data_IF_347785934241
#
_entry.id   IF_347785934241
#
_cell.length_a   1.000
_cell.length_b   1.000
_cell.length_c   1.000
_cell.angle_alpha   90.00
_cell.angle_beta   90.00
_cell.angle_gamma   90.00
#
_symmetry.space_group_name_H-M   'P 1'
#
loop_
_entity.id
_entity.type
_entity.pdbx_description
1 polymer ?
#
# COMPACT_ATOMS: atom_id res chain seq x y z
N UNK A 1 57.43 6.43 -44.33
CA UNK A 1 56.14 5.84 -43.69
C UNK A 1 55.32 7.09 -42.89
N UNK A 2 54.85 8.32 -43.01
CA UNK A 2 53.33 8.88 -43.55
C UNK A 2 52.69 7.67 -42.57
N UNK A 3 51.33 9.16 -41.95
CA UNK A 3 50.88 10.41 -42.57
C UNK A 3 49.68 10.33 -41.07
N UNK A 4 49.07 11.64 -40.87
CA UNK A 4 48.69 11.77 -39.66
C UNK A 4 47.04 11.27 -39.60
N UNK A 5 46.55 11.38 -38.79
CA UNK A 5 45.09 11.77 -38.37
C UNK A 5 44.49 11.76 -37.10
N UNK A 6 44.50 12.57 -36.08
CA UNK A 6 43.47 13.46 -35.82
C UNK A 6 41.79 12.86 -35.52
N UNK A 7 40.70 13.62 -34.77
CA UNK A 7 39.74 13.65 -33.81
C UNK A 7 39.22 12.99 -32.75
N UNK A 8 39.39 14.34 -31.61
CA UNK A 8 38.54 15.18 -31.29
C UNK A 8 37.45 14.40 -30.51
N UNK A 9 36.95 15.37 -29.36
CA UNK A 9 35.72 15.36 -28.71
C UNK A 9 35.76 13.99 -27.51
N UNK A 10 36.32 14.01 -26.43
CA UNK A 10 35.25 15.77 -25.44
C UNK A 10 33.93 15.08 -25.36
N UNK A 11 33.33 14.03 -24.37
CA UNK A 11 32.31 14.62 -23.18
C UNK A 11 32.23 13.18 -22.58
N UNK A 12 32.56 14.02 -21.08
CA UNK A 12 31.91 13.32 -19.79
C UNK A 12 30.70 13.05 -19.29
N UNK A 13 30.82 11.79 -19.48
CA UNK A 13 29.31 10.75 -19.25
C UNK A 13 29.91 9.73 -18.13
N UNK A 14 29.54 10.73 -16.81
CA UNK A 14 29.26 10.05 -15.88
C UNK A 14 28.35 9.45 -15.67
N UNK A 15 27.97 8.23 -16.04
CA UNK A 15 27.21 6.90 -15.44
C UNK A 15 26.52 7.33 -14.37
N UNK A 16 25.47 7.84 -14.13
CA UNK A 16 24.81 8.23 -12.73
C UNK A 16 24.08 6.95 -12.49
N UNK A 17 25.06 6.47 -11.53
CA UNK A 17 24.64 5.08 -11.18
C UNK A 17 23.96 5.48 -10.46
N UNK A 18 22.15 5.06 -10.55
CA UNK A 18 21.18 5.03 -9.89
C UNK A 18 21.15 4.21 -8.83
N UNK A 19 22.08 4.67 -7.55
CA UNK A 19 21.80 3.91 -6.68
C UNK A 19 20.67 4.27 -5.46
N UNK A 20 19.84 3.39 -5.90
CA UNK A 20 18.56 3.41 -5.50
C UNK A 20 18.51 2.26 -4.49
N UNK A 21 18.94 2.69 -3.14
CA UNK A 21 18.65 2.21 -1.95
C UNK A 21 17.60 1.79 -1.33
N UNK A 22 16.75 0.52 -1.78
CA UNK A 22 16.13 0.01 -1.20
C UNK A 22 16.06 -0.49 0.34
N UNK A 23 15.88 0.09 0.90
CA UNK A 23 15.92 -0.20 2.13
C UNK A 23 14.71 -1.06 2.63
N UNK A 24 14.74 -2.00 3.36
CA UNK A 24 13.86 -2.21 4.20
C UNK A 24 13.52 -1.79 5.29
N UNK A 25 12.44 -1.34 5.88
CA UNK A 25 12.12 -0.61 7.01
C UNK A 25 11.97 -1.73 8.24
N UNK A 26 13.84 -1.80 8.09
CA UNK A 26 13.89 -2.63 9.30
C UNK A 26 14.61 -1.65 10.52
N UNK A 27 13.72 -1.54 11.06
CA UNK A 27 14.19 -0.56 12.24
C UNK A 27 14.78 -1.08 13.63
N UNK A 28 15.40 -0.46 14.21
CA UNK A 28 16.37 -1.41 15.14
C UNK A 28 15.51 -0.86 16.64
N UNK A 29 15.53 -2.10 17.64
CA UNK A 29 15.27 -2.19 19.09
C UNK A 29 16.57 -1.40 19.59
N UNK A 30 16.04 -0.08 19.40
CA UNK A 30 16.33 0.97 20.75
C UNK A 30 16.48 0.46 21.85
N UNK A 31 17.25 -0.77 22.49
CA UNK A 31 17.75 -0.67 23.83
C UNK A 31 17.55 -0.94 24.81
N UNK A 32 15.46 -0.82 24.56
CA UNK A 32 14.97 -1.15 25.83
C UNK A 32 14.01 -2.33 26.07
N UNK A 33 14.20 -2.97 27.26
CA UNK A 33 13.87 -4.20 27.33
C UNK A 33 12.29 -4.17 27.14
N UNK A 34 11.65 -4.66 26.29
CA UNK A 34 9.98 -4.30 25.57
C UNK A 34 9.69 -3.49 24.55
N UNK A 35 10.69 -2.93 23.49
CA UNK A 35 10.69 -2.30 22.21
C UNK A 35 10.52 -3.35 21.58
N UNK A 36 10.45 -4.78 21.58
CA UNK A 36 9.91 -5.25 20.22
C UNK A 36 8.75 -4.35 18.78
N UNK A 37 9.16 -4.04 17.67
CA UNK A 37 8.09 -3.68 17.03
C UNK A 37 7.59 -4.49 16.70
N UNK A 38 7.00 -5.36 16.92
CA UNK A 38 6.37 -6.85 16.46
C UNK A 38 4.90 -6.53 17.21
N UNK A 39 4.14 -7.40 15.93
CA UNK A 39 3.05 -7.45 16.82
C UNK A 39 2.81 -8.98 16.72
N UNK A 40 2.84 -9.06 18.15
CA UNK A 40 2.53 -10.87 18.75
C UNK A 40 1.32 -10.97 18.60
N UNK A 41 0.71 -12.47 18.31
CA UNK A 41 -0.68 -12.59 18.42
C UNK A 41 -1.03 -13.10 20.27
N UNK A 42 -2.35 -12.45 20.39
CA UNK A 42 -2.75 -13.01 21.51
C UNK A 42 -3.22 -14.36 21.48
N UNK A 43 -2.18 -15.26 22.74
CA UNK A 43 -2.30 -17.01 22.66
C UNK A 43 -4.27 -16.77 23.35
N UNK A 44 -4.92 -16.09 23.91
CA UNK A 44 -6.60 -15.98 24.40
C UNK A 44 -6.99 -16.20 22.70
N UNK A 45 -6.96 -15.73 21.71
CA UNK A 45 -7.40 -14.69 20.95
C UNK A 45 -6.52 -14.41 19.64
N UNK A 46 -5.84 -15.74 19.04
CA UNK A 46 -4.62 -15.08 18.30
C UNK A 46 -5.36 -15.14 16.41
N UNK A 47 -7.06 -14.88 16.67
CA UNK A 47 -7.42 -15.56 14.95
C UNK A 47 -8.15 -14.02 14.96
N UNK A 48 -7.81 -13.61 13.46
CA UNK A 48 -8.34 -12.38 12.65
C UNK A 48 -7.88 -11.25 13.85
N UNK A 49 -6.78 -10.71 14.29
CA UNK A 49 -6.52 -9.89 14.77
C UNK A 49 -6.54 -8.18 13.67
N UNK A 50 -6.90 -7.06 14.53
CA UNK A 50 -7.16 -5.90 13.82
C UNK A 50 -6.03 -5.10 13.38
N UNK A 51 -5.11 -5.62 14.50
CA UNK A 51 -3.89 -5.29 14.83
C UNK A 51 -2.70 -5.67 13.67
N UNK A 52 -2.10 -5.24 12.67
CA UNK A 52 -1.54 -6.28 11.56
C UNK A 52 0.06 -5.86 11.61
N UNK A 53 0.68 -4.85 11.45
CA UNK A 53 1.44 -3.99 11.81
C UNK A 53 1.93 -1.89 12.10
N UNK A 54 2.87 -2.43 12.92
CA UNK A 54 3.29 -0.84 13.76
C UNK A 54 4.71 -0.87 13.60
N UNK A 55 4.94 -0.01 12.65
CA UNK A 55 6.44 0.72 12.66
C UNK A 55 6.18 2.02 13.28
N UNK A 56 7.34 2.26 13.89
CA UNK A 56 7.92 3.92 14.58
C UNK A 56 8.77 4.31 14.54
N UNK A 57 9.00 5.23 14.31
CA UNK A 57 10.78 5.86 14.30
C UNK A 57 11.28 6.14 13.00
N UNK A 58 12.91 7.13 13.48
CA UNK A 58 13.08 7.52 12.35
C UNK A 58 12.35 8.74 11.25
N UNK A 59 11.12 9.38 11.54
CA UNK A 59 10.15 10.35 11.32
C UNK A 59 9.20 9.97 10.39
N UNK A 60 8.85 8.23 10.63
CA UNK A 60 7.70 8.09 9.83
C UNK A 60 7.56 6.93 10.44
N UNK A 61 5.77 7.11 11.15
CA UNK A 61 5.10 5.97 11.47
C UNK A 61 4.58 5.47 10.43
N UNK A 62 4.18 3.98 10.37
CA UNK A 62 3.31 3.40 9.90
C UNK A 62 2.51 2.45 10.72
N UNK A 63 1.08 2.27 9.82
CA UNK A 63 0.37 1.26 10.92
C UNK A 63 -0.50 0.72 9.46
N UNK A 64 -0.50 -0.30 9.79
CA UNK A 64 -1.56 -1.50 8.98
C UNK A 64 -2.45 -2.14 10.41
N UNK A 65 -3.85 -1.71 9.52
CA UNK A 65 -4.86 -2.17 10.77
C UNK A 65 -6.17 -3.60 9.40
N UNK A 66 -6.45 -4.69 9.90
CA UNK A 66 -7.67 -5.65 9.23
C UNK A 66 -8.82 -5.00 9.54
N UNK A 67 -9.53 -3.98 8.63
CA UNK A 67 -10.48 -3.33 9.14
C UNK A 67 -11.62 -4.29 9.08
N UNK A 68 -11.55 -4.96 7.74
CA UNK A 68 -12.78 -5.98 7.36
C UNK A 68 -12.77 -8.05 7.34
N UNK A 69 -13.39 -8.84 7.27
CA UNK A 69 -13.02 -9.83 7.59
C UNK A 69 -14.57 -10.59 6.58
N UNK A 70 -14.60 -10.56 5.91
CA UNK A 70 -15.66 -11.83 4.95
C UNK A 70 -15.41 -13.06 4.94
N UNK A 71 -15.96 -13.97 5.30
CA UNK A 71 -15.74 -15.24 4.72
C UNK A 71 -17.22 -15.91 4.56
N UNK A 72 -17.52 -16.73 3.20
CA UNK A 72 -18.57 -17.11 2.30
C UNK A 72 -17.66 -18.14 1.23
N UNK A 73 -19.24 -17.90 0.63
CA UNK A 73 -19.10 -19.13 -0.93
C UNK A 73 -18.44 -18.10 -1.62
N UNK A 74 -17.19 -18.04 -3.07
CA UNK A 74 -17.07 -17.88 -4.12
C UNK A 74 -18.43 -17.22 -5.13
N UNK A 75 -19.54 -18.56 -4.94
CA UNK A 75 -20.68 -18.55 -5.90
C UNK A 75 -21.58 -19.41 -5.14
N UNK A 76 -23.18 -19.89 -5.23
CA UNK A 76 -23.93 -20.25 -4.58
C UNK A 76 -23.92 -21.69 -5.12
N UNK A 77 -22.54 -22.11 -6.20
CA UNK A 77 -22.19 -23.69 -6.15
C UNK A 77 -21.30 -24.17 -6.11
N UNK A 78 -19.71 -23.21 -5.51
CA UNK A 78 -18.46 -23.30 -5.70
C UNK A 78 -17.68 -23.49 -4.46
N UNK A 79 -16.81 -22.69 -4.81
CA UNK A 79 -15.61 -23.01 -4.10
C UNK A 79 -15.72 -21.66 -2.76
N UNK A 80 -14.92 -22.16 -1.53
CA UNK A 80 -15.15 -20.83 -0.09
C UNK A 80 -14.19 -19.74 -0.48
N UNK A 81 -14.70 -18.78 -0.54
CA UNK A 81 -14.05 -17.08 -0.31
C UNK A 81 -13.80 -16.74 1.04
N UNK A 82 -12.73 -15.99 1.33
CA UNK A 82 -12.76 -15.03 1.90
C UNK A 82 -12.26 -13.65 1.15
N UNK A 83 -13.05 -12.32 2.08
CA UNK A 83 -12.68 -11.26 1.41
C UNK A 83 -11.92 -10.22 2.81
N UNK A 84 -11.16 -9.83 2.45
CA UNK A 84 -10.14 -8.93 3.00
C UNK A 84 -10.05 -8.19 2.80
N UNK A 85 -9.97 -6.54 4.24
CA UNK A 85 -9.59 -5.23 4.07
C UNK A 85 -8.57 -4.55 5.07
N UNK A 86 -7.74 -4.05 4.15
CA UNK A 86 -6.57 -3.46 5.08
C UNK A 86 -6.71 -2.56 5.09
N UNK A 87 -6.32 -1.74 5.80
CA UNK A 87 -6.04 -0.02 5.84
C UNK A 87 -4.65 0.45 6.14
N UNK A 88 -3.63 1.25 5.42
CA UNK A 88 -2.28 1.31 5.39
C UNK A 88 -2.47 2.67 5.72
N UNK A 89 -1.80 3.67 7.10
CA UNK A 89 -1.79 4.85 6.73
C UNK A 89 -0.32 4.72 7.44
N UNK A 90 0.08 6.29 6.41
CA UNK A 90 1.94 6.95 6.72
C UNK A 90 1.57 7.98 6.74
N UNK A 91 2.15 8.20 8.20
CA UNK A 91 2.24 9.51 9.12
C UNK A 91 3.55 9.76 8.72
N UNK A 92 4.00 10.59 7.81
CA UNK A 92 5.46 11.26 8.37
C UNK A 92 5.64 12.39 9.37
N UNK A 93 6.35 11.96 10.15
CA UNK A 93 6.46 12.70 11.81
C UNK A 93 7.48 13.86 11.41
N UNK A 94 8.13 13.70 10.39
CA UNK A 94 9.13 14.97 9.62
C UNK A 94 8.82 15.23 8.29
N UNK A 95 8.93 17.00 8.12
CA UNK A 95 8.57 17.31 6.40
C UNK A 95 9.55 16.62 5.59
N UNK A 96 11.03 16.23 6.44
CA UNK A 96 12.02 15.93 5.79
C UNK A 96 11.97 14.47 5.16
N UNK A 97 10.97 13.66 5.73
CA UNK A 97 10.69 12.55 5.58
C UNK A 97 9.33 11.80 4.90
N UNK A 98 9.68 12.31 3.42
CA UNK A 98 8.62 11.91 2.88
C UNK A 98 8.71 10.40 1.95
N UNK A 99 7.87 9.62 2.33
CA UNK A 99 7.83 7.92 1.37
C UNK A 99 7.41 8.43 0.18
N UNK A 100 8.46 7.97 -0.70
CA UNK A 100 8.68 8.12 -2.27
C UNK A 100 7.97 6.85 -2.63
N UNK A 101 8.51 5.76 -2.41
CA UNK A 101 8.18 4.25 -3.12
C UNK A 101 7.38 3.71 -1.46
N UNK A 102 6.58 2.70 -1.52
CA UNK A 102 5.77 1.89 -0.83
C UNK A 102 5.23 0.20 -1.39
N UNK A 103 5.79 -0.73 -0.87
CA UNK A 103 5.56 -1.58 -1.14
C UNK A 103 4.76 -2.51 -0.11
N UNK A 104 3.52 -3.01 -0.24
CA UNK A 104 2.95 -3.87 0.20
C UNK A 104 2.40 -5.33 -0.19
N UNK A 105 2.97 -6.44 0.80
CA UNK A 105 2.74 -7.99 0.06
C UNK A 105 2.20 -8.38 1.33
N UNK A 106 0.99 -8.81 1.06
CA UNK A 106 0.43 -9.78 1.81
C UNK A 106 0.64 -11.24 1.08
N UNK A 107 1.33 -12.27 1.85
CA UNK A 107 1.64 -13.58 1.63
C UNK A 107 0.73 -14.32 2.36
N UNK A 108 -0.23 -15.47 1.81
CA UNK A 108 -1.42 -16.29 1.90
C UNK A 108 -1.00 -17.84 1.83
N UNK A 109 -0.81 -18.43 3.31
CA UNK A 109 -0.02 -20.20 3.37
C UNK A 109 -1.13 -20.34 3.98
N UNK A 110 -1.04 -22.07 4.43
CA UNK A 110 -0.96 -22.58 5.20
C UNK A 110 -0.46 -23.19 6.27
N UNK A 111 -0.59 -23.29 7.97
CA UNK A 111 0.15 -23.78 8.95
C UNK A 111 0.17 -24.94 8.85
N UNK A 112 -0.21 -25.79 8.42
CA UNK A 112 -0.66 -27.53 8.00
C UNK A 112 -0.34 -27.80 6.93
N UNK A 113 0.52 -28.36 5.97
CA UNK A 113 0.72 -28.79 5.02
C UNK A 113 -0.44 -29.89 4.13
N UNK A 114 -1.37 -30.16 5.12
CA UNK A 114 -2.37 -31.08 4.98
C UNK A 114 -3.30 -30.49 4.12
N UNK A 115 -3.25 -29.23 4.58
CA UNK A 115 -4.58 -27.96 3.98
C UNK A 115 -4.57 -27.66 2.46
N UNK A 116 -5.71 -27.41 1.95
CA UNK A 116 -5.23 -26.79 0.70
C UNK A 116 -4.91 -25.42 0.79
N UNK A 117 -3.68 -25.12 -0.12
CA UNK A 117 -3.35 -23.76 0.07
C UNK A 117 -3.93 -22.73 -0.51
N UNK A 118 -4.53 -21.53 -0.11
CA UNK A 118 -5.62 -20.39 -0.56
C UNK A 118 -4.82 -20.00 -1.74
N UNK A 119 -5.75 -19.46 -2.43
CA UNK A 119 -5.42 -18.56 -3.97
C UNK A 119 -5.64 -17.34 -3.27
N UNK A 120 -5.19 -16.20 -3.91
CA UNK A 120 -5.50 -14.80 -4.23
C UNK A 120 -6.14 -14.30 -5.40
N UNK A 121 -7.49 -14.85 -5.92
CA UNK A 121 -8.06 -14.84 -6.80
C UNK A 121 -8.33 -13.52 -7.21
N UNK A 122 -8.16 -12.17 -6.60
CA UNK A 122 -8.50 -10.78 -6.70
C UNK A 122 -7.94 -10.10 -5.76
N UNK A 123 -7.56 -8.72 -6.28
CA UNK A 123 -6.85 -7.59 -5.53
C UNK A 123 -7.63 -6.25 -6.16
N UNK A 124 -8.23 -5.04 -4.77
CA UNK A 124 -8.08 -4.03 -5.64
C UNK A 124 -6.68 -3.38 -6.38
N UNK A 125 -7.45 -1.97 -6.88
CA UNK A 125 -6.28 -1.90 -8.05
C UNK A 125 -5.41 -2.43 -8.56
N UNK A 126 -6.20 -3.72 -8.96
CA UNK A 126 -5.27 -4.57 -9.97
C UNK A 126 -5.11 -3.65 -11.23
N UNK A 127 -4.06 -3.85 -11.51
CA UNK A 127 -2.90 -3.35 -12.70
C UNK A 127 -2.70 -1.74 -12.20
N UNK A 128 -2.13 -0.83 -13.32
CA UNK A 128 -2.09 0.38 -12.54
C UNK A 128 -2.94 1.67 -12.70
N UNK A 129 -3.23 2.51 -11.70
CA UNK A 129 -3.30 3.71 -11.41
C UNK A 129 -2.96 5.06 -11.05
N UNK A 130 -3.05 6.12 -12.29
CA UNK A 130 -2.50 7.47 -11.63
C UNK A 130 -3.59 7.79 -10.78
N UNK A 131 -3.22 8.31 -9.51
CA UNK A 131 -3.52 8.93 -8.41
C UNK A 131 -3.30 10.89 -8.79
N UNK A 132 -4.43 11.15 -9.23
CA UNK A 132 -3.96 12.69 -9.78
C UNK A 132 -4.77 13.51 -8.40
N UNK A 133 -3.95 14.10 -7.89
CA UNK A 133 -4.15 15.33 -6.93
C UNK A 133 -4.15 16.88 -8.32
N UNK A 134 -5.19 16.64 -8.97
CA UNK A 134 -5.11 18.33 -9.60
C UNK A 134 -6.37 18.90 -8.87
N UNK A 135 -5.20 19.96 -8.22
CA UNK A 135 -5.46 21.14 -7.76
C UNK A 135 -4.61 22.10 -7.45
N UNK A 136 -3.52 21.77 -8.17
CA UNK A 136 -2.27 23.20 -7.87
C UNK A 136 -2.85 24.51 -8.46
N UNK A 137 -3.51 24.96 -7.97
CA UNK A 137 -3.74 26.65 -8.23
C UNK A 137 -2.41 27.29 -8.76
N UNK A 138 -1.75 27.25 -9.39
CA UNK A 138 -0.45 27.64 -9.48
C UNK A 138 -1.61 28.83 -10.32
N UNK A 139 -1.70 29.54 -9.30
CA UNK A 139 -1.72 31.13 -9.66
C UNK A 139 -0.93 31.91 -11.01
N UNK A 140 -0.72 31.13 -11.80
CA UNK A 140 -0.27 31.96 -12.87
C UNK A 140 -0.82 33.28 -12.87
N UNK A 141 -0.26 34.66 -11.96
CA UNK A 141 -0.57 35.84 -12.31
C UNK A 141 -0.35 36.41 -13.24
N UNK A 142 -1.50 36.16 -14.34
CA UNK A 142 -1.70 37.06 -15.80
C UNK A 142 -2.29 37.79 -15.49
N UNK A 143 -2.27 39.07 -15.03
CA UNK A 143 -3.34 40.51 -14.37
C UNK A 143 -3.99 40.55 -15.73
N UNK A 144 -5.27 40.77 -14.92
CA UNK A 144 -6.60 41.07 -15.33
C UNK A 144 -7.47 41.35 -14.50
N UNK A 145 -8.04 42.23 -13.68
CA UNK A 145 -9.27 42.08 -13.03
C UNK A 145 -10.64 41.68 -13.37
N UNK A 146 -11.45 40.86 -12.85
CA UNK A 146 -12.87 41.44 -12.75
C UNK A 146 -13.55 40.23 -11.80
N UNK A 147 -13.92 41.20 -10.76
CA UNK A 147 -14.92 40.43 -9.46
C UNK A 147 -16.40 39.78 -10.01
N UNK A 148 -16.52 39.21 -9.55
CA UNK A 148 -18.09 38.73 -9.31
C UNK A 148 -18.47 37.72 -8.37
N UNK A 149 -19.54 37.59 -7.17
CA UNK A 149 -19.18 36.82 -6.33
C UNK A 149 -20.77 36.27 -6.56
N UNK A 150 -20.57 34.74 -5.87
CA UNK A 150 -22.19 34.79 -5.31
C UNK A 150 -21.95 33.39 -4.67
N UNK A 151 -21.93 33.22 -3.34
CA UNK A 151 -22.03 32.30 -2.58
C UNK A 151 -22.85 31.45 -2.42
N UNK A 152 -22.49 29.95 -2.66
CA UNK A 152 -23.93 29.13 -2.38
C UNK A 152 -22.71 27.85 -1.84
N UNK A 153 -23.53 27.36 -0.65
CA UNK A 153 -22.77 26.44 -0.06
C UNK A 153 -23.45 24.99 -0.52
N UNK A 154 -22.98 24.34 -0.94
CA UNK A 154 -23.00 22.21 -0.73
C UNK A 154 -22.27 21.65 0.34
N UNK A 155 -22.49 21.23 1.12
CA UNK A 155 -21.82 19.79 1.20
C UNK A 155 -21.43 18.91 0.24
N UNK A 156 -20.10 18.64 -0.14
CA UNK A 156 -19.64 18.06 -1.01
C UNK A 156 -18.95 16.90 -0.11
N UNK A 157 -19.68 15.95 -0.27
CA UNK A 157 -19.10 14.21 0.05
C UNK A 157 -17.83 14.21 -1.50
N UNK A 158 -16.72 14.29 -1.04
CA UNK A 158 -15.81 13.83 -2.02
C UNK A 158 -15.79 12.77 -1.98
N UNK A 159 -16.30 11.51 -3.03
CA UNK A 159 -15.78 10.71 -3.61
C UNK A 159 -15.19 10.85 -5.24
N UNK A 160 -14.05 10.00 -4.51
CA UNK A 160 -12.45 9.91 -5.19
C UNK A 160 -12.65 9.16 -6.43
N UNK A 161 -12.89 9.45 -6.91
CA UNK A 161 -13.67 8.48 -8.38
C UNK A 161 -11.80 8.25 -9.26
N UNK A 162 -11.33 7.26 -8.99
CA UNK A 162 -9.93 7.03 -9.40
C UNK A 162 -10.97 6.26 -10.86
N UNK A 163 -9.54 7.08 -12.09
CA UNK A 163 -9.47 6.44 -13.72
C UNK A 163 -9.00 5.90 -13.96
N UNK A 164 -8.69 4.39 -14.35
CA UNK A 164 -7.42 3.52 -15.15
C UNK A 164 -7.59 4.36 -16.48
N UNK A 165 -6.29 5.39 -16.40
CA UNK A 165 -6.09 6.31 -17.60
C UNK A 165 -5.18 5.22 -18.53
N UNK A 166 -5.50 4.25 -19.82
CA UNK A 166 -4.75 4.03 -21.09
C UNK A 166 -4.58 4.98 -21.87
N UNK A 167 -3.78 5.94 -21.80
CA UNK A 167 -3.22 6.66 -23.27
C UNK A 167 -1.81 7.85 -22.27
N UNK A 168 -0.83 7.59 -22.43
CA UNK A 168 -0.08 8.61 -22.91
C UNK A 168 -0.19 10.17 -22.44
N UNK A 169 1.13 10.64 -22.17
CA UNK A 169 1.00 12.28 -21.17
C UNK A 169 0.78 12.44 -20.05
N UNK A 170 1.58 11.94 -18.54
CA UNK A 170 1.47 12.06 -17.89
C UNK A 170 2.60 11.94 -17.19
N UNK A 171 3.51 12.66 -17.33
CA UNK A 171 5.21 12.41 -16.97
C UNK A 171 5.47 12.17 -15.91
N UNK A 172 4.45 12.85 -14.49
CA UNK A 172 4.58 12.77 -13.30
C UNK A 172 3.41 12.86 -12.60
N UNK A 173 2.82 11.32 -11.99
CA UNK A 173 1.49 11.73 -10.81
C UNK A 173 2.16 10.04 -9.90
N UNK A 174 1.47 10.71 -9.10
CA UNK A 174 1.64 9.44 -7.91
C UNK A 174 0.62 8.45 -8.44
N UNK A 175 0.94 6.86 -8.17
CA UNK A 175 0.41 5.41 -8.48
C UNK A 175 0.46 4.57 -7.19
N UNK A 176 -0.70 4.00 -7.70
CA UNK A 176 -0.83 2.66 -6.81
C UNK A 176 -0.88 1.63 -7.97
N UNK A 177 -0.09 0.85 -8.10
CA UNK A 177 -0.35 -0.83 -8.68
C UNK A 177 -0.36 -2.02 -8.21
N UNK A 178 -1.77 -2.59 -8.17
CA UNK A 178 -1.88 -4.11 -7.66
C UNK A 178 -1.31 -4.79 -8.76
N UNK A 179 -1.33 -6.19 -8.22
CA UNK A 179 -0.83 -7.15 -8.54
C UNK A 179 -1.03 -8.47 -7.91
N UNK A 180 -1.11 -9.63 -8.34
CA UNK A 180 -0.51 -10.93 -7.72
C UNK A 180 0.36 -11.71 -8.21
N UNK A 181 1.07 -12.40 -7.33
CA UNK A 181 2.59 -13.34 -7.27
C UNK A 181 2.28 -15.18 -7.00
N UNK A 182 3.16 -15.81 -7.55
CA UNK A 182 3.23 -16.87 -7.55
C UNK A 182 4.16 -16.90 -6.51
N UNK A 183 4.40 -17.65 -5.59
CA UNK A 183 5.44 -18.47 -5.03
C UNK A 183 6.43 -19.60 -5.47
N UNK A 184 7.79 -18.87 -5.50
CA UNK A 184 8.30 -19.90 -6.18
C UNK A 184 8.51 -20.59 -7.61
N UNK A 185 7.76 -19.84 -8.58
CA UNK A 185 7.25 -19.66 -9.90
C UNK A 185 6.56 -20.94 -10.22
N UNK A 186 5.49 -21.13 -8.59
CA UNK A 186 4.19 -22.03 -9.02
C UNK A 186 3.01 -21.74 -8.59
N UNK A 187 1.84 -21.72 -9.37
CA UNK A 187 0.73 -21.51 -9.18
C UNK A 187 0.53 -21.83 -7.73
N UNK A 188 -1.01 -21.63 -7.67
CA UNK A 188 -1.67 -20.85 -7.64
C UNK A 188 -0.89 -19.17 -7.05
N UNK A 189 -1.68 -17.81 -7.24
CA UNK A 189 -1.07 -16.84 -6.69
C UNK A 189 -1.29 -17.01 -4.96
N UNK A 190 -0.65 -16.68 -4.68
CA UNK A 190 -0.25 -16.61 -3.12
C UNK A 190 0.19 -15.23 -2.17
N UNK A 191 0.73 -14.71 -3.10
CA UNK A 191 1.02 -12.80 -3.01
C UNK A 191 -0.50 -11.94 -3.41
N UNK A 192 -0.73 -11.14 -2.85
CA UNK A 192 -1.20 -9.97 -3.24
C UNK A 192 -0.63 -8.73 -2.86
N UNK A 193 -0.16 -8.07 -3.94
CA UNK A 193 1.04 -6.84 -3.82
C UNK A 193 0.59 -5.55 -4.49
N UNK A 194 0.68 -4.62 -3.34
CA UNK A 194 0.39 -3.37 -4.37
C UNK A 194 1.90 -2.31 -3.79
N UNK A 195 1.90 -1.72 -5.12
CA UNK A 195 3.42 -0.26 -5.01
C UNK A 195 2.61 0.83 -5.09
N UNK A 196 2.79 1.83 -4.10
CA UNK A 196 2.69 2.92 -4.16
C UNK A 196 3.83 3.81 -4.54
N UNK A 197 4.04 4.63 -5.82
CA UNK A 197 4.77 5.77 -5.82
C UNK A 197 4.59 7.37 -5.81
N UNK A 198 4.87 7.94 -5.27
CA UNK A 198 5.19 9.50 -4.96
C UNK A 198 5.43 10.12 -6.55
N UNK A 199 4.49 11.30 -6.52
CA UNK A 199 4.30 11.92 -7.97
C UNK A 199 6.22 12.87 -7.54
N UNK A 200 6.37 12.46 -8.65
CA UNK A 200 7.78 12.69 -8.74
C UNK A 200 7.97 14.42 -8.86
N UNK A 201 7.67 14.76 -9.64
CA UNK A 201 7.21 16.31 -9.97
C UNK A 201 7.17 16.92 -8.88
N UNK A 202 6.07 16.51 -7.44
CA UNK A 202 5.73 17.80 -6.66
C UNK A 202 5.94 16.79 -5.28
N UNK A 203 7.11 15.92 -5.51
CA UNK A 203 7.31 15.43 -4.31
C UNK A 203 6.70 15.39 -2.95
N UNK A 204 5.39 15.14 -3.34
CA UNK A 204 4.56 15.26 -2.32
C UNK A 204 4.74 13.99 -0.70
N UNK A 205 5.20 12.80 -0.97
CA UNK A 205 5.35 11.69 -0.61
C UNK A 205 3.79 10.87 -1.21
N UNK A 206 3.76 9.73 -1.24
CA UNK A 206 2.78 8.20 -1.15
C UNK A 206 1.61 8.47 -0.57
N UNK A 207 0.20 9.03 -0.42
CA UNK A 207 -0.69 8.71 0.10
C UNK A 207 -0.53 8.42 1.47
N UNK A 208 -1.23 9.50 2.27
CA UNK A 208 -1.24 9.43 3.71
C UNK A 208 -2.02 8.14 4.17
N UNK A 209 -3.26 7.59 3.51
CA UNK A 209 -4.29 6.34 3.85
C UNK A 209 -4.26 5.90 2.86
N UNK A 210 -4.09 4.66 2.74
CA UNK A 210 -4.56 3.59 1.44
C UNK A 210 -5.03 2.22 2.35
N UNK A 211 -6.59 2.44 1.79
CA UNK A 211 -7.12 0.80 2.21
C UNK A 211 -7.37 0.30 1.00
N UNK A 212 -6.86 -1.36 0.85
CA UNK A 212 -6.87 -2.16 -0.20
C UNK A 212 -7.66 -3.47 0.12
N UNK A 213 -8.31 -4.14 -0.47
CA UNK A 213 -8.32 -5.26 -0.19
C UNK A 213 -8.61 -6.77 -1.25
N UNK A 214 -8.15 -7.63 -0.82
CA UNK A 214 -7.87 -9.07 -1.53
C UNK A 214 -9.38 -10.23 -1.43
N UNK A 215 -9.44 -11.11 -2.45
CA UNK A 215 -10.43 -11.75 -2.20
C UNK A 215 -9.59 -13.20 -2.30
N UNK A 216 -9.84 -13.95 -1.51
CA UNK A 216 -8.73 -15.02 -1.12
C UNK A 216 -9.85 -16.44 -1.56
N UNK A 217 -9.81 -17.53 -2.86
CA UNK A 217 -10.41 -18.35 -3.09
C UNK A 217 -9.66 -19.72 -2.29
N UNK A 218 -11.04 -20.54 -1.45
CA UNK A 218 -10.46 -21.50 -0.88
C UNK A 218 -11.27 -22.94 -0.73
N UNK A 219 -10.04 -23.85 -1.43
CA UNK A 219 -11.29 -25.21 -1.55
C UNK A 219 -11.57 -25.89 -0.12
N UNK A 220 -11.10 -25.48 1.11
CA UNK A 220 -11.59 -25.96 2.48
C UNK A 220 -11.77 -24.45 3.06
N UNK A 221 -12.34 -25.12 4.37
CA UNK A 221 -12.64 -24.05 5.58
C UNK A 221 -11.65 -24.08 6.47
N UNK A 222 -10.15 -24.32 6.01
CA UNK A 222 -9.66 -24.96 7.64
C UNK A 222 -8.95 -23.38 7.62
N UNK A 223 -7.97 -23.17 8.77
CA UNK A 223 -6.96 -21.46 9.11
C UNK A 223 -6.16 -21.94 8.16
N UNK A 224 -6.43 -20.46 7.74
CA UNK A 224 -4.79 -20.14 7.07
C UNK A 224 -4.03 -18.72 7.72
N UNK A 225 -3.18 -18.55 7.33
CA UNK A 225 -2.28 -17.98 7.07
C UNK A 225 -2.42 -16.39 6.39
N UNK A 226 -2.27 -15.48 7.20
CA UNK A 226 -1.73 -14.01 5.95
C UNK A 226 -0.42 -13.50 6.85
N UNK A 227 0.54 -13.37 6.40
CA UNK A 227 1.94 -12.23 6.08
C UNK A 227 2.28 -11.58 5.78
N UNK A 228 1.71 -10.30 6.77
CA UNK A 228 2.07 -9.13 5.66
C UNK A 228 3.73 -8.07 5.77
N UNK A 229 3.80 -7.90 4.70
CA UNK A 229 5.36 -7.11 4.56
C UNK A 229 5.06 -5.91 3.97
N UNK A 230 5.90 -4.87 4.41
CA UNK A 230 6.06 -3.38 3.95
C UNK A 230 7.07 -2.98 4.10
N UNK A 231 7.46 -2.98 2.99
CA UNK A 231 8.53 -2.24 2.28
C UNK A 231 8.14 -0.07 2.23
N UNK A 232 8.97 0.34 2.80
CA UNK A 232 9.08 2.04 2.18
C UNK A 232 10.84 2.56 2.04
N UNK A 233 10.96 3.27 1.07
CA UNK A 233 11.63 4.38 0.78
C UNK A 233 11.12 5.92 0.60
N UNK A 234 12.40 6.52 1.59
CA UNK A 234 12.19 7.50 1.63
C UNK A 234 13.66 8.30 1.22
N UNK A 235 13.32 9.71 0.68
CA UNK A 235 14.21 10.60 0.34
C UNK A 235 15.70 10.58 1.35
N UNK A 236 17.16 10.63 0.58
CA UNK A 236 18.45 10.16 0.55
C UNK A 236 18.94 11.38 0.75
N UNK A 237 18.86 12.83 1.38
CA UNK A 237 19.53 13.85 1.47
C UNK A 237 19.77 14.09 2.94
N UNK A 238 20.34 12.97 3.68
CA UNK A 238 21.09 12.79 4.60
C UNK A 238 21.75 11.42 4.41
N UNK A 239 23.26 11.74 3.89
CA UNK A 239 24.43 10.45 4.00
C UNK A 239 24.88 10.24 5.08
N UNK A 240 23.91 10.01 6.26
CA UNK A 240 24.39 9.09 7.50
C UNK A 240 23.38 8.32 8.09
N UNK A 241 22.93 7.00 7.80
CA UNK A 241 22.31 6.75 8.00
C UNK A 241 23.01 4.59 8.20
N UNK A 242 23.70 4.41 9.02
CA UNK A 242 24.26 3.42 9.39
C UNK A 242 23.13 2.30 8.43
N UNK A 243 24.24 1.46 7.34
CA UNK A 243 24.06 -0.17 7.35
C UNK A 243 23.75 -0.86 8.49
N UNK A 244 23.05 -1.48 8.33
CA UNK A 244 22.69 -1.86 9.59
C UNK A 244 22.09 -3.17 8.71
N UNK A 245 22.61 -4.33 8.91
CA UNK A 245 21.81 -5.73 8.16
C UNK A 245 21.72 -6.33 9.57
N UNK A 246 20.46 -5.86 9.86
CA UNK A 246 19.93 -6.70 10.96
C UNK A 246 18.08 -7.38 10.44
N UNK A 247 17.92 -8.54 10.57
CA UNK A 247 17.12 -9.18 10.25
C UNK A 247 15.96 -8.92 11.73
N UNK A 248 15.09 -7.66 11.72
CA UNK A 248 13.97 -7.09 12.42
C UNK A 248 12.96 -8.67 12.36
N UNK A 249 12.65 -9.25 13.49
CA UNK A 249 11.85 -10.30 13.67
C UNK A 249 10.57 -9.99 12.69
N UNK A 250 10.16 -11.10 11.92
CA UNK A 250 8.36 -11.28 11.19
C UNK A 250 7.61 -11.04 12.36
N UNK A 251 6.73 -9.97 11.79
CA UNK A 251 5.65 -9.89 12.53
C UNK A 251 5.42 -11.25 12.88
N UNK A 252 3.64 -11.61 13.48
CA UNK A 252 3.50 -13.00 14.00
C UNK A 252 2.27 -13.52 12.64
N UNK A 253 1.99 -13.78 12.15
CA UNK A 253 1.15 -14.35 11.05
C UNK A 253 -0.04 -14.16 11.65
N UNK A 254 -0.98 -13.52 10.74
CA UNK A 254 -2.15 -13.20 11.29
C UNK A 254 -3.18 -15.05 10.72
N UNK A 255 -3.78 -15.26 11.80
CA UNK A 255 -4.94 -16.62 11.74
C UNK A 255 -6.04 -16.25 11.31
N UNK A 256 -6.27 -16.43 10.43
CA UNK A 256 -7.44 -16.51 9.57
C UNK A 256 -8.43 -18.00 9.63
N UNK A 257 -9.36 -17.21 10.19
CA UNK A 257 -10.11 -18.95 10.27
C UNK A 257 -11.73 -18.66 10.06
N UNK A 258 -11.99 -19.37 8.61
CA UNK A 258 -13.49 -19.57 8.18
C UNK A 258 -14.52 -19.54 9.09
N UNK A 259 -14.40 -20.68 10.11
CA UNK A 259 -15.68 -20.95 10.77
C UNK A 259 -15.93 -19.51 12.05
N UNK A 260 -14.98 -18.84 11.46
CA UNK A 260 -15.50 -17.32 12.75
C UNK A 260 -16.33 -16.63 12.27
N UNK A 261 -16.99 -15.57 12.63
CA UNK A 261 -18.29 -14.79 11.73
C UNK A 261 -17.18 -13.81 11.54
N UNK A 262 -18.11 -13.30 10.08
CA UNK A 262 -17.47 -12.27 9.79
C UNK A 262 -17.49 -11.11 10.32
N UNK A 263 -16.45 -9.88 10.19
CA UNK A 263 -16.80 -8.55 11.13
C UNK A 263 -17.86 -8.02 10.05
N UNK A 264 -17.98 -8.07 8.94
CA UNK A 264 -18.87 -6.97 8.41
C UNK A 264 -18.79 -5.57 8.13
N UNK A 265 -18.26 -5.05 8.91
CA UNK A 265 -17.89 -3.58 9.42
C UNK A 265 -18.37 -2.85 7.88
N UNK A 266 -17.58 -3.03 7.34
CA UNK A 266 -17.91 -1.89 5.82
C UNK A 266 -19.29 -1.63 4.99
N UNK A 267 -19.83 -3.13 5.23
CA UNK A 267 -21.34 -2.96 4.52
C UNK A 267 -21.63 -4.26 4.65
N UNK A 268 -23.34 -4.25 4.36
CA UNK A 268 -23.85 -5.54 4.70
C UNK A 268 -23.44 -6.46 3.06
N UNK A 269 -22.94 -7.38 3.16
CA UNK A 269 -22.36 -8.90 2.14
C UNK A 269 -23.24 -9.92 1.81
N UNK A 270 -22.87 -10.24 0.48
CA UNK A 270 -24.17 -11.57 0.01
C UNK A 270 -22.66 -12.21 0.17
N UNK A 271 -22.68 -13.29 2.05
CA UNK A 271 -21.86 -13.79 1.84
C UNK A 271 -22.10 -15.32 0.73
N UNK A 272 -23.04 -15.68 0.06
CA UNK A 272 -23.25 -16.36 -1.04
C UNK A 272 -21.99 -16.36 -1.98
N UNK A 273 -22.35 -15.12 -2.58
CA UNK A 273 -21.31 -15.06 -4.20
C UNK A 273 -20.25 -13.71 -3.44
N UNK A 274 -19.18 -13.92 -2.12
CA UNK A 274 -18.44 -13.15 -2.39
C UNK A 274 -17.34 -12.78 -3.98
N UNK A 275 -17.35 -13.28 -4.85
CA UNK A 275 -17.04 -13.59 -6.01
C UNK A 275 -17.81 -12.27 -6.75
N UNK A 276 -18.59 -11.88 -6.90
CA UNK A 276 -19.03 -10.37 -7.55
C UNK A 276 -19.14 -9.62 -6.65
N UNK A 277 -18.25 -9.42 -5.60
CA UNK A 277 -18.06 -8.04 -4.59
C UNK A 277 -16.80 -7.42 -5.87
N UNK A 278 -17.03 -6.10 -6.27
CA UNK A 278 -16.43 -5.64 -6.53
C UNK A 278 -15.58 -4.81 -5.62
N UNK A 279 -14.16 -5.01 -5.48
CA UNK A 279 -12.84 -5.25 -4.96
C UNK A 279 -12.51 -3.54 -4.61
N UNK A 280 -12.87 -2.77 -5.78
CA UNK A 280 -12.25 -1.32 -5.63
C UNK A 280 -13.96 -0.66 -4.87
N UNK A 281 -15.19 -0.91 -4.90
CA UNK A 281 -15.89 -0.06 -3.34
C UNK A 281 -15.43 -0.63 -2.28
N UNK A 282 -14.34 -1.07 -1.80
CA UNK A 282 -13.98 -1.79 -0.29
C UNK A 282 -12.63 -1.06 -0.26
N UNK A 283 -12.13 0.01 -1.58
CA UNK A 283 -10.99 0.56 -1.27
C UNK A 283 -11.10 1.91 -1.23
N UNK A 284 -9.97 2.87 -0.61
CA UNK A 284 -9.70 3.91 -0.45
C UNK A 284 -8.67 4.71 -0.23
N UNK A 285 -8.70 5.89 -1.19
CA UNK A 285 -7.04 6.39 -0.97
C UNK A 285 -7.35 8.04 -0.33
N UNK A 286 -6.73 8.07 0.53
CA UNK A 286 -6.46 9.76 1.42
C UNK A 286 -5.34 10.44 1.07
N UNK A 287 -5.03 11.16 0.61
CA UNK A 287 -3.54 12.25 0.41
C UNK A 287 -3.65 12.96 1.70
N UNK A 288 -4.27 13.94 1.99
CA UNK A 288 -4.32 14.26 3.14
C UNK A 288 -5.56 15.04 3.49
N UNK A 289 -5.57 14.96 5.40
CA UNK A 289 -6.99 15.41 5.38
C UNK A 289 -6.62 16.62 5.80
N UNK A 290 -7.92 18.01 5.87
CA UNK A 290 -7.28 19.26 5.45
C UNK A 290 -8.75 18.97 6.32
N UNK A 291 -8.57 19.88 7.66
CA UNK A 291 -9.47 20.15 9.26
C UNK A 291 -9.49 21.61 8.85
N UNK A 292 -10.83 21.82 8.35
CA UNK A 292 -11.47 23.31 8.08
C UNK A 292 -12.28 23.89 9.78
N UNK A 293 -11.56 24.76 10.21
CA UNK A 293 -11.35 25.46 11.34
C UNK A 293 -11.34 24.80 12.61
N UNK A 294 -10.60 25.57 13.47
CA UNK A 294 -11.09 25.75 14.74
C UNK A 294 -11.88 27.19 15.04
N UNK A 295 -12.55 26.91 15.75
CA UNK A 295 -13.82 27.88 16.46
C UNK A 295 -12.72 28.40 17.35
N UNK A 296 -12.26 29.81 17.58
CA UNK A 296 -12.02 30.60 18.61
C UNK A 296 -13.36 31.05 19.44
#
# INVERSE_FOLDING_TARGET
MSILEIGDGGLDETAENDDVNVFDISMFEDGSEGSGFHIKNNPRDPFQRSEVLQRTGRGIDVRCTLIDVVHGAMSCTGDWATVLVFEFRFDPQKRSRRIMRATIELFFDVSDEQNCVPEVEAVSFNGRYSLLPSMQSETITRGGEASLGASYGIESNVTAKWEKVVSRETTDAATISGNMLVVDNMPPYRIAKWTLLENETLKAGVPASVRVSVRIKRRDNATFTCVPTLKCTADTLSSTLERFSGRSPEDDPIYLKPTMKSTNRLKIYNTEELGDIDLQDLSDITFTTVLSNSRK
#
